data_IF_763208259681
#
_entry.id   IF_763208259681
#
_cell.length_a   1.000
_cell.length_b   1.000
_cell.length_c   1.000
_cell.angle_alpha   90.00
_cell.angle_beta   90.00
_cell.angle_gamma   90.00
#
_symmetry.space_group_name_H-M   'P 1'
#
loop_
_entity.id
_entity.type
_entity.pdbx_description
1 polymer ?
#
# COMPACT_ATOMS: atom_id res chain seq x y z
N UNK A 1 31.53 -51.03 -8.99
CA UNK A 1 30.57 -50.12 -9.74
C UNK A 1 29.25 -49.95 -9.44
N UNK A 2 28.36 -50.78 -8.77
CA UNK A 2 27.26 -50.79 -8.45
C UNK A 2 26.95 -49.55 -7.65
N UNK A 3 27.66 -49.72 -6.43
CA UNK A 3 27.98 -48.66 -4.76
C UNK A 3 27.80 -47.31 -5.53
N UNK A 4 28.48 -47.08 -6.66
CA UNK A 4 29.00 -45.69 -7.29
C UNK A 4 27.18 -45.08 -8.07
N UNK A 5 26.91 -46.02 -8.72
CA UNK A 5 25.59 -45.59 -9.07
C UNK A 5 24.22 -45.16 -8.29
N UNK A 6 24.30 -46.20 -7.24
CA UNK A 6 23.31 -46.25 -5.91
C UNK A 6 23.65 -44.44 -5.34
N UNK A 7 24.77 -44.19 -5.10
CA UNK A 7 25.21 -43.35 -4.89
C UNK A 7 25.04 -41.98 -5.55
N UNK A 8 25.49 -41.74 -6.67
CA UNK A 8 24.81 -40.89 -7.98
C UNK A 8 22.77 -40.74 -8.20
N UNK A 9 22.45 -41.88 -7.90
CA UNK A 9 21.07 -42.13 -8.03
C UNK A 9 20.12 -41.65 -6.63
N UNK A 10 20.86 -41.61 -5.23
CA UNK A 10 20.81 -40.71 -4.47
C UNK A 10 21.06 -39.68 -4.19
N UNK A 11 21.72 -39.38 -5.08
CA UNK A 11 21.82 -37.52 -5.05
C UNK A 11 21.00 -36.91 -5.94
N UNK A 12 20.87 -37.67 -7.31
CA UNK A 12 19.87 -37.30 -8.00
C UNK A 12 18.40 -37.34 -7.63
N UNK A 13 18.12 -37.97 -6.93
CA UNK A 13 16.57 -38.03 -6.52
C UNK A 13 16.36 -36.78 -5.32
N UNK A 14 17.08 -37.12 -4.54
CA UNK A 14 17.97 -35.66 -3.68
C UNK A 14 17.62 -34.02 -4.29
N UNK A 15 18.60 -34.49 -5.12
CA UNK A 15 18.28 -33.12 -5.55
C UNK A 15 16.79 -32.49 -6.76
N UNK A 16 16.03 -33.68 -6.98
CA UNK A 16 14.89 -33.48 -7.37
C UNK A 16 13.59 -33.36 -6.52
N UNK A 17 14.21 -33.64 -4.73
CA UNK A 17 12.93 -33.28 -4.05
C UNK A 17 12.99 -32.16 -3.24
N UNK A 18 13.85 -31.72 -3.21
CA UNK A 18 14.25 -30.03 -2.82
C UNK A 18 13.96 -28.96 -3.62
N UNK A 19 13.24 -29.49 -4.81
CA UNK A 19 12.96 -28.19 -5.53
C UNK A 19 11.53 -27.59 -6.11
N UNK A 20 10.59 -28.17 -5.25
CA UNK A 20 9.17 -27.71 -5.37
C UNK A 20 8.40 -27.39 -3.93
N UNK A 21 8.74 -26.19 -2.72
CA UNK A 21 8.47 -25.77 -2.18
C UNK A 21 8.28 -24.18 -2.39
N UNK A 22 9.00 -23.63 -3.13
CA UNK A 22 9.44 -21.83 -3.59
C UNK A 22 8.18 -21.65 -4.33
N UNK A 23 7.37 -22.46 -5.30
CA UNK A 23 6.39 -21.77 -6.25
C UNK A 23 5.39 -21.30 -5.76
N UNK A 24 4.56 -22.63 -5.12
CA UNK A 24 3.30 -22.34 -4.30
C UNK A 24 3.20 -21.08 -3.11
N UNK A 25 3.96 -20.54 -2.68
CA UNK A 25 4.29 -19.55 -1.47
C UNK A 25 4.12 -18.20 -2.14
N UNK A 26 4.81 -18.34 -3.86
CA UNK A 26 4.87 -16.90 -4.53
C UNK A 26 3.28 -16.76 -5.12
N UNK A 27 2.50 -18.00 -5.58
CA UNK A 27 1.25 -17.92 -6.30
C UNK A 27 0.47 -17.25 -5.33
N UNK A 28 0.41 -17.86 -3.83
CA UNK A 28 -0.59 -17.58 -3.18
C UNK A 28 -0.19 -16.20 -2.68
N UNK A 29 0.62 -15.31 -2.83
CA UNK A 29 0.97 -14.32 -2.44
C UNK A 29 1.34 -13.10 -3.24
N UNK A 30 1.24 -13.42 -4.43
CA UNK A 30 0.99 -12.58 -5.80
C UNK A 30 -0.35 -12.30 -5.67
N UNK A 31 -1.57 -12.67 -5.72
CA UNK A 31 -3.04 -12.28 -5.01
C UNK A 31 -3.23 -12.10 -4.64
N UNK A 32 -2.75 -12.11 -3.20
CA UNK A 32 -2.84 -11.59 -1.65
C UNK A 32 -2.51 -10.48 -1.29
N UNK A 33 -1.66 -9.59 -2.14
CA UNK A 33 -1.18 -8.02 -1.31
C UNK A 33 -2.39 -7.40 -1.95
N UNK A 34 -3.74 -7.71 -2.08
CA UNK A 34 -4.97 -7.22 -1.48
C UNK A 34 -4.79 -6.74 0.13
N UNK A 35 -4.00 -6.07 0.67
CA UNK A 35 -4.36 -5.68 1.85
C UNK A 35 -5.86 -5.68 1.92
N UNK A 36 -6.80 -6.10 3.43
CA UNK A 36 -8.12 -6.45 3.30
C UNK A 36 -8.20 -5.05 3.68
N UNK A 37 -8.44 -4.04 3.33
CA UNK A 37 -8.86 -2.58 3.28
C UNK A 37 -10.30 -2.22 3.54
N UNK A 38 -10.67 -2.45 4.97
CA UNK A 38 -11.95 -2.19 4.57
C UNK A 38 -12.41 -0.38 4.98
N UNK A 39 -13.49 -0.61 4.21
CA UNK A 39 -14.05 1.60 3.69
C UNK A 39 -14.20 1.64 5.44
N UNK A 40 -13.40 3.05 5.22
CA UNK A 40 -13.71 3.71 6.56
C UNK A 40 -15.46 3.95 6.80
N UNK A 41 -16.23 4.12 5.47
CA UNK A 41 -17.53 4.42 5.63
C UNK A 41 -18.60 3.02 5.92
N UNK A 42 -18.35 2.36 5.27
CA UNK A 42 -19.30 1.06 5.48
C UNK A 42 -19.05 -0.03 6.38
N UNK A 43 -17.43 -0.12 6.50
CA UNK A 43 -16.78 -1.18 6.62
C UNK A 43 -16.46 -2.40 5.82
N UNK A 44 -17.21 -2.46 4.87
CA UNK A 44 -17.27 -3.27 3.89
C UNK A 44 -15.32 -3.84 3.03
N UNK A 45 -14.94 -4.91 3.08
CA UNK A 45 -14.20 -5.21 2.49
C UNK A 45 -13.63 -5.85 1.04
N UNK A 46 -15.36 -5.33 0.52
CA UNK A 46 -15.56 -5.36 -0.82
C UNK A 46 -14.86 -4.35 -1.93
N UNK A 47 -14.12 -4.26 -2.62
CA UNK A 47 -13.25 -2.81 -3.07
C UNK A 47 -13.64 -3.15 -4.87
N UNK A 48 -13.99 -2.65 -5.80
CA UNK A 48 -14.11 -2.61 -7.16
C UNK A 48 -12.88 -1.42 -7.79
N UNK A 49 -12.93 -1.96 -8.83
CA UNK A 49 -11.88 -0.58 -9.83
C UNK A 49 -12.78 0.47 -10.48
N UNK A 50 -12.68 1.34 -10.34
CA UNK A 50 -13.53 2.33 -11.18
C UNK A 50 -12.59 3.29 -12.09
N UNK A 51 -12.22 2.36 -13.39
CA UNK A 51 -11.25 3.32 -14.28
C UNK A 51 -10.14 3.44 -13.34
N UNK A 52 -9.47 4.74 -14.08
CA UNK A 52 -7.69 5.19 -13.99
C UNK A 52 -7.63 6.35 -13.82
N UNK A 53 -6.50 6.93 -13.19
CA UNK A 53 -6.14 8.16 -12.92
C UNK A 53 -5.29 8.70 -14.29
N UNK A 54 -4.99 10.02 -14.42
CA UNK A 54 -4.66 10.09 -15.72
C UNK A 54 -3.08 9.59 -15.60
N UNK A 55 -2.41 9.21 -14.52
CA UNK A 55 -0.96 8.08 -14.81
C UNK A 55 -1.53 7.28 -14.67
N UNK A 56 -2.35 6.45 -15.33
CA UNK A 56 -2.35 4.99 -15.42
C UNK A 56 -3.12 4.22 -14.28
N UNK A 57 -2.78 4.56 -12.97
CA UNK A 57 -2.99 4.14 -11.95
C UNK A 57 -4.75 3.60 -11.66
N UNK A 58 -5.25 2.41 -11.30
CA UNK A 58 -6.33 1.94 -11.31
C UNK A 58 -7.26 2.68 -10.02
N UNK A 59 -7.65 3.66 -10.23
CA UNK A 59 -8.80 4.30 -9.12
C UNK A 59 -9.49 2.81 -8.60
N UNK A 60 -9.92 2.65 -7.07
CA UNK A 60 -10.84 1.73 -6.78
C UNK A 60 -11.76 2.81 -5.76
N UNK A 61 -12.80 1.54 -5.44
CA UNK A 61 -14.13 2.25 -4.64
C UNK A 61 -14.70 1.03 -3.81
N UNK A 62 -15.23 1.62 -2.71
CA UNK A 62 -15.91 0.16 -2.15
C UNK A 62 -17.36 -0.25 -2.86
N UNK A 63 -17.25 -1.16 -2.43
CA UNK A 63 -18.75 -1.68 -3.43
C UNK A 63 -19.95 -1.28 -3.02
N UNK A 64 -20.08 -1.43 -1.30
CA UNK A 64 -21.85 -1.25 -0.97
C UNK A 64 -21.70 0.19 -0.88
N UNK A 65 -20.62 1.22 -0.97
CA UNK A 65 -20.75 2.61 -0.19
C UNK A 65 -20.33 3.42 -1.75
N UNK A 66 -19.25 3.03 -2.54
CA UNK A 66 -19.14 3.95 -3.43
C UNK A 66 -18.33 4.74 -3.27
N UNK A 67 -17.48 4.74 -2.39
CA UNK A 67 -16.60 5.81 -1.55
C UNK A 67 -15.07 5.35 -2.81
N UNK A 68 -14.51 6.27 -3.01
CA UNK A 68 -13.33 6.90 -3.28
C UNK A 68 -12.14 6.07 -2.34
N UNK A 69 -11.58 4.82 -2.86
CA UNK A 69 -10.24 4.40 -2.01
C UNK A 69 -8.85 4.52 -2.92
N UNK A 70 -8.44 4.91 -1.86
CA UNK A 70 -6.45 5.57 -2.16
C UNK A 70 -5.91 3.81 -1.43
N UNK A 71 -5.41 2.97 -2.02
CA UNK A 71 -4.85 2.14 -2.10
C UNK A 71 -3.33 2.71 -1.70
N UNK A 72 -2.85 1.81 -0.74
CA UNK A 72 -1.17 2.38 -0.23
C UNK A 72 -1.38 3.89 -0.34
N UNK A 73 -1.90 4.75 0.18
CA UNK A 73 -1.19 6.05 0.76
C UNK A 73 0.38 6.38 0.50
N UNK A 74 0.80 6.91 -0.32
CA UNK A 74 2.19 7.61 -0.50
C UNK A 74 2.27 8.54 0.11
N UNK A 75 1.51 8.99 0.55
CA UNK A 75 1.41 10.87 0.92
C UNK A 75 1.89 10.72 2.68
N UNK A 76 2.78 11.22 3.00
CA UNK A 76 3.04 11.88 4.23
C UNK A 76 1.98 12.03 5.29
N UNK A 77 1.62 11.46 6.16
CA UNK A 77 0.56 11.78 7.05
C UNK A 77 1.40 12.60 7.97
N UNK A 78 0.27 13.79 7.78
CA UNK A 78 0.75 15.07 8.60
C UNK A 78 0.21 15.00 10.08
N UNK A 79 0.58 14.75 11.41
CA UNK A 79 0.38 14.65 12.71
C UNK A 79 -0.33 15.87 13.11
N UNK A 80 -0.95 15.52 14.21
CA UNK A 80 -2.24 16.26 14.74
C UNK A 80 -1.57 17.50 15.28
N UNK A 81 -0.86 17.42 15.84
CA UNK A 81 0.30 18.67 16.44
C UNK A 81 0.21 19.83 15.22
N UNK A 82 0.95 19.27 14.06
CA UNK A 82 1.09 20.25 12.88
C UNK A 82 -0.11 20.71 12.49
N UNK A 83 -1.14 19.86 11.87
CA UNK A 83 -2.34 20.11 12.11
C UNK A 83 -2.79 21.50 12.80
N UNK A 84 -2.95 21.32 14.21
CA UNK A 84 -3.27 22.71 15.26
C UNK A 84 -2.62 23.59 15.31
N UNK A 85 -1.16 23.47 14.59
CA UNK A 85 -0.11 24.94 14.67
C UNK A 85 -0.59 25.49 13.06
N UNK A 86 -1.16 24.97 12.03
CA UNK A 86 -1.53 25.01 10.87
C UNK A 86 -2.66 26.40 10.90
N UNK A 87 -3.58 25.59 12.22
CA UNK A 87 -4.94 26.15 12.63
C UNK A 87 -4.86 27.55 12.71
N UNK A 88 -4.20 27.44 14.15
CA UNK A 88 -3.80 28.88 14.80
C UNK A 88 -2.70 29.65 14.08
N UNK A 89 -2.11 29.22 12.66
CA UNK A 89 -1.20 30.45 11.92
C UNK A 89 -2.47 30.92 10.73
N UNK A 90 -3.04 30.07 10.87
CA UNK A 90 -4.74 30.89 9.93
C UNK A 90 -5.53 31.72 10.75
N UNK A 91 -5.79 31.10 11.41
CA UNK A 91 -6.69 32.50 12.40
C UNK A 91 -5.82 33.43 12.54
N UNK A 92 -4.69 33.49 12.56
CA UNK A 92 -3.85 34.99 12.62
C UNK A 92 -3.48 35.59 11.38
N UNK A 93 -4.19 35.20 10.42
CA UNK A 93 -4.55 35.38 9.08
C UNK A 93 -3.00 35.39 8.45
N UNK A 94 -2.03 34.41 8.76
CA UNK A 94 -0.85 34.57 8.07
C UNK A 94 -0.87 33.99 6.58
N UNK A 95 -0.48 34.42 5.82
CA UNK A 95 -0.54 34.15 4.12
C UNK A 95 0.33 32.30 4.68
N UNK A 96 -0.15 31.70 3.15
CA UNK A 96 0.16 30.70 3.18
C UNK A 96 1.65 30.46 2.87
N UNK A 97 2.32 31.39 2.34
CA UNK A 97 3.95 31.48 2.11
C UNK A 97 4.46 31.50 3.37
N UNK A 98 3.88 32.37 4.79
CA UNK A 98 4.59 32.21 5.77
C UNK A 98 4.17 30.89 6.72
N UNK A 99 3.02 30.47 6.75
CA UNK A 99 2.99 29.21 6.97
C UNK A 99 3.84 28.06 6.69
N UNK A 100 4.24 28.12 5.05
CA UNK A 100 5.09 27.25 4.54
C UNK A 100 6.50 27.35 5.14
N UNK A 101 6.76 28.64 5.59
CA UNK A 101 8.19 29.02 5.96
C UNK A 101 8.22 28.35 7.59
N UNK A 102 7.40 28.80 8.32
CA UNK A 102 7.31 28.27 9.07
C UNK A 102 7.33 26.23 9.96
N UNK A 103 6.11 25.74 9.04
CA UNK A 103 6.19 24.23 8.89
C UNK A 103 7.05 23.19 8.05
N UNK A 104 7.87 24.36 7.25
CA UNK A 104 9.05 23.81 6.33
C UNK A 104 8.58 22.93 5.02
N UNK A 105 7.40 23.61 4.17
CA UNK A 105 6.59 23.69 3.38
C UNK A 105 6.25 22.39 2.79
N UNK A 106 6.03 21.56 3.81
CA UNK A 106 5.73 19.72 3.31
C UNK A 106 3.84 19.57 3.43
N UNK A 107 3.20 20.68 4.37
CA UNK A 107 2.44 20.32 5.05
C UNK A 107 1.21 21.42 4.70
N UNK A 108 1.54 22.00 3.48
CA UNK A 108 0.29 23.14 3.02
C UNK A 108 -0.81 22.74 1.98
N UNK A 109 -0.64 21.23 1.58
CA UNK A 109 -1.28 20.39 1.12
C UNK A 109 -3.40 19.69 1.67
N UNK A 110 -2.84 19.56 2.88
CA UNK A 110 -3.83 19.44 3.84
C UNK A 110 -4.82 20.29 4.91
N UNK A 111 -4.59 21.28 4.50
CA UNK A 111 -5.34 22.69 5.03
C UNK A 111 -6.98 22.93 4.27
N UNK A 112 -7.24 22.10 4.02
CA UNK A 112 -8.67 22.52 2.97
C UNK A 112 -9.64 21.33 3.22
N UNK A 113 -9.56 20.41 4.32
CA UNK A 113 -10.85 19.53 4.00
C UNK A 113 -11.53 19.85 5.56
#
# INVERSE_FOLDING_TARGET
MIAVFINILSWLIKFWWDGDEDLEQNLLTKDSQASIFRCPKCGSCHTLENGSTHNGKPKRQGKDCGQPLVINPSNKTVSNETKKLIALLLLERISRRGIARVTGGEHLIYASE
#
